data_IF_406404729028
#
_entry.id   IF_406404729028
#
_cell.length_a   1.000
_cell.length_b   1.000
_cell.length_c   1.000
_cell.angle_alpha   90.00
_cell.angle_beta   90.00
_cell.angle_gamma   90.00
#
_symmetry.space_group_name_H-M   'P 1'
#
loop_
_entity.id
_entity.type
_entity.pdbx_description
1 polymer ?
#
# COMPACT_ATOMS: atom_id res chain seq x y z
N UNK A 1 -4.05 16.93 -8.67
CA UNK A 1 -3.39 18.27 -8.41
C UNK A 1 -4.19 18.43 -6.90
N UNK A 2 -5.26 18.86 -6.93
CA UNK A 2 -6.26 19.93 -6.54
C UNK A 2 -6.49 18.86 -5.22
N UNK A 3 -6.65 17.70 -5.25
CA UNK A 3 -7.11 16.35 -4.56
C UNK A 3 -5.99 16.03 -3.49
N UNK A 4 -4.66 16.42 -3.82
CA UNK A 4 -3.62 16.79 -2.90
C UNK A 4 -3.90 18.17 -2.20
N UNK A 5 -3.73 19.17 -2.65
CA UNK A 5 -3.86 20.21 -2.26
C UNK A 5 -4.98 20.13 -0.64
N UNK A 6 -6.27 19.78 -1.11
CA UNK A 6 -7.18 20.15 -0.15
C UNK A 6 -6.77 18.91 0.64
N UNK A 7 -6.05 17.46 0.62
CA UNK A 7 -5.65 16.59 1.48
C UNK A 7 -4.70 17.37 2.45
N UNK A 8 -3.78 18.26 2.33
CA UNK A 8 -2.88 19.36 2.85
C UNK A 8 -3.74 20.64 3.50
N UNK A 9 -5.07 20.71 3.14
CA UNK A 9 -6.17 22.27 3.66
C UNK A 9 -5.92 22.01 5.08
N UNK A 10 -5.88 22.92 5.86
CA UNK A 10 -6.22 23.24 6.88
C UNK A 10 -7.53 24.27 7.12
N UNK A 11 -8.66 23.73 7.73
CA UNK A 11 -9.92 24.15 7.73
C UNK A 11 -10.79 24.18 6.59
N UNK A 12 -10.69 23.65 5.43
CA UNK A 12 -10.73 23.21 3.91
C UNK A 12 -9.52 24.23 3.09
N UNK A 13 -9.20 24.95 4.05
CA UNK A 13 -8.39 26.34 3.14
C UNK A 13 -6.57 25.85 2.74
N UNK A 14 -6.36 26.00 1.74
CA UNK A 14 -5.22 26.07 1.16
C UNK A 14 -4.23 26.87 0.44
N UNK A 15 -3.54 27.61 1.08
CA UNK A 15 -3.15 28.46 1.08
C UNK A 15 -1.71 28.24 -0.50
N UNK A 16 -1.55 29.01 -1.52
CA UNK A 16 -0.58 29.23 -2.17
C UNK A 16 0.05 30.55 -2.62
N UNK A 17 1.63 30.72 -2.04
CA UNK A 17 1.81 31.77 -2.05
C UNK A 17 2.54 32.11 -3.32
N UNK A 18 2.68 31.34 -4.46
CA UNK A 18 3.28 31.72 -5.65
C UNK A 18 2.71 30.50 -6.74
N UNK A 19 2.60 30.84 -7.40
CA UNK A 19 2.50 29.38 -9.11
C UNK A 19 3.33 29.77 -9.83
N UNK A 20 4.27 28.84 -10.10
CA UNK A 20 5.74 28.72 -10.36
C UNK A 20 5.02 27.76 -12.09
N UNK A 21 5.01 27.95 -13.40
CA UNK A 21 4.62 27.27 -14.13
C UNK A 21 5.68 27.25 -15.16
N UNK A 22 5.91 25.87 -15.56
CA UNK A 22 7.24 25.49 -16.21
C UNK A 22 6.84 25.25 -17.40
N UNK A 23 7.58 26.10 -18.62
CA UNK A 23 7.54 25.43 -19.84
C UNK A 23 8.84 25.43 -20.81
N UNK A 24 8.48 24.82 -21.90
CA UNK A 24 9.73 24.92 -22.88
C UNK A 24 9.29 25.72 -23.64
N UNK A 25 10.58 26.30 -24.30
CA UNK A 25 10.60 27.72 -25.76
C UNK A 25 9.32 27.15 -26.59
N UNK A 26 8.63 27.94 -26.76
CA UNK A 26 7.93 27.47 -27.74
C UNK A 26 7.17 28.97 -28.19
N UNK A 27 7.57 29.18 -29.69
CA UNK A 27 6.75 30.38 -30.78
C UNK A 27 5.17 30.42 -30.50
N UNK A 28 4.48 28.73 -30.54
CA UNK A 28 3.37 28.59 -30.51
C UNK A 28 2.82 28.00 -29.23
N UNK A 29 1.37 28.63 -29.39
CA UNK A 29 0.34 28.00 -28.11
C UNK A 29 0.00 26.72 -28.74
N UNK A 30 0.69 25.51 -28.44
CA UNK A 30 0.34 24.23 -28.26
C UNK A 30 -0.74 23.55 -27.59
N UNK A 31 -1.50 22.38 -27.67
CA UNK A 31 -2.26 22.11 -26.19
C UNK A 31 -2.23 21.57 -25.39
N UNK A 32 -0.88 21.56 -25.27
CA UNK A 32 -0.14 20.97 -23.67
C UNK A 32 -0.28 22.65 -22.92
N UNK A 33 0.01 23.70 -23.45
CA UNK A 33 0.01 25.21 -23.17
C UNK A 33 -1.72 25.58 -22.50
N UNK A 34 -1.92 25.26 -23.25
CA UNK A 34 -3.26 25.42 -23.50
C UNK A 34 -3.82 24.59 -22.18
N UNK A 35 -3.50 23.45 -21.72
CA UNK A 35 -4.24 22.85 -21.06
C UNK A 35 -3.73 22.99 -19.78
N UNK A 36 -1.95 23.69 -19.53
CA UNK A 36 -1.88 24.20 -18.36
C UNK A 36 -2.62 25.36 -18.07
N UNK A 37 -2.65 26.15 -18.63
CA UNK A 37 -3.40 27.63 -18.69
C UNK A 37 -4.62 27.51 -18.19
N UNK A 38 -5.12 27.23 -18.70
CA UNK A 38 -6.93 26.71 -18.39
C UNK A 38 -6.46 25.99 -17.07
N UNK A 39 -5.63 25.07 -16.61
CA UNK A 39 -5.58 23.90 -15.15
C UNK A 39 -5.28 25.76 -14.16
N UNK A 40 -4.38 26.18 -14.18
CA UNK A 40 -4.09 27.55 -13.69
C UNK A 40 -5.26 28.49 -13.49
N UNK A 41 -5.93 28.49 -14.70
CA UNK A 41 -7.07 30.00 -14.45
C UNK A 41 -8.62 28.89 -13.67
N UNK A 42 -9.03 27.69 -13.25
CA UNK A 42 -9.32 27.07 -12.91
C UNK A 42 -9.18 27.03 -11.71
N UNK A 43 -8.53 27.56 -11.01
CA UNK A 43 -7.95 27.76 -9.23
C UNK A 43 -8.83 28.54 -9.08
N UNK A 44 -9.08 30.00 -9.93
CA UNK A 44 -9.74 30.83 -9.43
C UNK A 44 -11.47 30.49 -9.22
N UNK A 45 -11.89 29.10 -9.43
CA UNK A 45 -13.07 28.30 -8.96
C UNK A 45 -12.95 28.09 -7.69
N UNK A 46 -12.09 28.00 -7.04
CA UNK A 46 -11.88 27.72 -5.47
C UNK A 46 -11.66 28.72 -4.98
N UNK A 47 -10.79 29.75 -5.35
CA UNK A 47 -10.53 31.25 -4.56
C UNK A 47 -11.96 32.46 -4.43
N UNK A 48 -11.70 33.57 -3.26
CA UNK A 48 -12.78 34.25 -3.08
C UNK A 48 -12.04 35.85 -4.44
N UNK A 49 -13.36 35.53 -5.22
CA UNK A 49 -13.05 36.36 -6.63
C UNK A 49 -12.80 37.62 -6.24
N UNK A 50 -13.20 38.31 -5.21
CA UNK A 50 -12.54 39.84 -4.34
C UNK A 50 -11.98 40.22 -4.21
N UNK A 51 -10.62 39.17 -4.21
CA UNK A 51 -9.41 38.96 -3.33
C UNK A 51 -8.57 40.07 -4.95
N UNK A 52 -8.52 38.93 -6.31
CA UNK A 52 -7.77 39.36 -7.07
C UNK A 52 -8.09 39.60 -8.12
N UNK A 53 -9.41 40.52 -8.50
CA UNK A 53 -10.25 40.88 -9.07
C UNK A 53 -10.31 40.21 -11.12
N UNK A 54 -10.36 38.83 -10.27
CA UNK A 54 -10.32 37.54 -11.57
C UNK A 54 -9.21 37.41 -11.98
N UNK A 55 -8.16 37.76 -11.86
CA UNK A 55 -6.60 37.84 -12.49
C UNK A 55 -5.88 37.33 -11.40
N UNK A 56 -5.84 35.70 -11.47
CA UNK A 56 -4.84 35.11 -11.15
C UNK A 56 -3.36 35.16 -11.64
N UNK A 57 -2.96 35.40 -12.98
CA UNK A 57 -2.28 35.71 -13.47
C UNK A 57 -0.87 36.62 -13.20
N UNK A 58 -1.23 37.68 -12.42
CA UNK A 58 -0.50 38.57 -11.28
C UNK A 58 -0.04 37.59 -10.25
N UNK A 59 -0.13 36.80 -9.85
CA UNK A 59 0.57 35.56 -9.27
C UNK A 59 1.44 34.49 -9.44
N UNK A 60 1.66 34.10 -11.08
CA UNK A 60 2.11 33.50 -11.56
C UNK A 60 3.21 33.63 -12.21
N UNK A 61 4.08 33.19 -12.33
CA UNK A 61 5.68 33.25 -13.45
C UNK A 61 5.80 32.02 -13.68
N UNK A 62 5.97 32.65 -15.59
CA UNK A 62 6.06 31.71 -16.05
C UNK A 62 7.24 31.37 -16.58
N UNK A 63 8.27 30.33 -16.12
CA UNK A 63 9.77 29.78 -15.91
C UNK A 63 9.98 28.97 -17.73
N UNK A 64 10.46 29.43 -18.65
CA UNK A 64 10.45 28.98 -19.66
C UNK A 64 12.09 28.09 -19.56
N UNK A 65 12.05 26.95 -19.67
CA UNK A 65 13.01 26.26 -19.68
C UNK A 65 14.42 26.55 -20.92
N UNK A 66 15.23 27.42 -21.28
CA UNK A 66 16.05 27.48 -22.29
C UNK A 66 16.39 28.94 -22.26
N UNK A 67 17.78 29.30 -22.83
CA UNK A 67 18.51 30.47 -23.02
C UNK A 67 17.26 31.57 -23.40
N UNK A 68 16.21 31.41 -24.36
CA UNK A 68 15.70 32.46 -24.67
C UNK A 68 15.92 33.33 -25.86
N UNK A 69 16.77 32.78 -26.71
CA UNK A 69 17.84 33.58 -27.83
C UNK A 69 17.04 34.23 -28.99
N UNK A 70 15.82 34.20 -28.82
CA UNK A 70 14.56 35.36 -29.37
C UNK A 70 13.48 35.57 -28.56
N UNK A 71 13.04 36.97 -28.46
CA UNK A 71 11.75 36.91 -27.48
C UNK A 71 10.70 36.29 -27.88
N UNK A 72 10.36 35.84 -28.93
CA UNK A 72 9.14 35.19 -29.80
C UNK A 72 9.12 33.91 -28.72
N UNK A 73 10.33 33.57 -28.59
CA UNK A 73 10.45 31.89 -27.90
C UNK A 73 9.40 31.48 -26.37
N UNK A 74 8.86 32.62 -25.94
CA UNK A 74 7.76 32.81 -24.70
C UNK A 74 6.72 33.22 -25.21
N UNK A 75 6.04 33.44 -26.57
CA UNK A 75 5.05 33.93 -26.93
C UNK A 75 3.99 33.16 -26.76
N UNK A 76 4.43 31.36 -26.99
CA UNK A 76 3.27 30.71 -26.58
C UNK A 76 2.47 30.24 -25.86
N UNK A 77 4.10 29.85 -24.49
CA UNK A 77 2.87 30.49 -22.80
C UNK A 77 2.68 31.81 -22.65
N UNK A 78 2.43 32.56 -23.02
CA UNK A 78 2.02 34.09 -22.92
C UNK A 78 0.13 34.17 -23.82
N UNK A 79 0.29 33.93 -25.00
CA UNK A 79 -0.78 33.09 -25.64
C UNK A 79 -1.78 32.42 -24.60
N UNK A 80 -1.14 31.38 -24.41
CA UNK A 80 -1.81 30.19 -23.63
C UNK A 80 -2.68 30.43 -22.36
N UNK A 81 -1.57 31.33 -21.54
CA UNK A 81 -2.05 32.69 -20.38
C UNK A 81 -3.49 33.10 -20.78
N UNK A 82 -3.11 34.37 -22.16
CA UNK A 82 -4.57 34.97 -22.36
C UNK A 82 -5.53 34.37 -22.40
N UNK A 83 -5.44 33.15 -23.30
CA UNK A 83 -6.53 32.60 -24.03
C UNK A 83 -7.52 32.35 -22.46
N UNK A 84 -6.75 31.19 -21.68
CA UNK A 84 -7.47 31.00 -20.89
C UNK A 84 -8.24 31.84 -19.90
N UNK A 85 -7.33 33.06 -19.60
CA UNK A 85 -7.82 34.29 -19.09
C UNK A 85 -9.06 35.24 -19.83
N UNK A 86 -8.85 35.34 -21.30
CA UNK A 86 -10.37 35.81 -22.12
C UNK A 86 -11.44 34.70 -22.06
N UNK A 87 -11.11 33.63 -22.23
CA UNK A 87 -12.02 32.66 -21.77
C UNK A 87 -12.82 32.62 -20.54
N UNK A 88 -11.98 32.84 -19.82
CA UNK A 88 -12.62 32.71 -17.88
C UNK A 88 -13.74 34.28 -17.85
N UNK A 89 -13.28 35.06 -18.53
CA UNK A 89 -14.00 36.60 -18.59
C UNK A 89 -15.10 36.55 -19.24
N UNK A 90 -15.49 36.21 -19.97
CA UNK A 90 -16.22 35.81 -21.52
C UNK A 90 -17.39 34.71 -21.12
N UNK A 91 -17.15 33.51 -20.06
CA UNK A 91 -17.43 32.61 -18.90
C UNK A 91 -18.37 32.97 -18.13
N UNK A 92 -17.76 34.07 -17.30
CA UNK A 92 -18.15 34.74 -16.10
C UNK A 92 -18.65 36.44 -16.30
N UNK A 93 -18.90 36.95 -17.76
CA UNK A 93 -19.36 37.88 -17.98
C UNK A 93 -18.52 39.20 -17.41
N UNK A 94 -17.08 38.97 -17.01
CA UNK A 94 -16.74 40.42 -16.07
C UNK A 94 -16.28 41.46 -17.27
N UNK A 95 -16.37 42.54 -16.62
CA UNK A 95 -15.91 44.18 -17.20
C UNK A 95 -14.63 43.86 -16.93
N UNK A 96 -13.71 43.92 -18.11
CA UNK A 96 -12.53 43.34 -17.80
C UNK A 96 -11.66 44.53 -18.85
N UNK A 97 -10.73 45.44 -18.99
CA UNK A 97 -9.40 45.46 -20.19
C UNK A 97 -8.82 44.34 -20.49
N UNK A 98 -9.14 43.98 -21.69
CA UNK A 98 -8.11 43.09 -21.86
C UNK A 98 -6.55 43.20 -22.52
N UNK A 99 -6.12 44.96 -22.35
CA UNK A 99 -4.92 45.40 -22.65
C UNK A 99 -4.12 45.06 -21.35
N UNK A 100 -5.05 44.60 -20.33
CA UNK A 100 -4.01 45.13 -18.94
C UNK A 100 -3.80 43.57 -18.53
N UNK A 101 -3.80 42.23 -19.49
CA UNK A 101 -3.44 41.57 -19.53
C UNK A 101 -1.96 40.75 -19.44
N UNK A 102 -1.43 41.17 -18.10
CA UNK A 102 0.58 41.14 -17.95
C UNK A 102 0.21 39.86 -17.37
N UNK A 103 1.47 39.11 -18.44
CA UNK A 103 1.74 38.04 -17.44
C UNK A 103 3.00 37.53 -17.40
N UNK A 104 3.72 37.29 -16.02
CA UNK A 104 5.26 37.77 -16.05
C UNK A 104 6.10 35.94 -16.22
N UNK A 105 7.11 35.99 -16.73
CA UNK A 105 8.18 35.25 -17.36
C UNK A 105 9.15 35.78 -16.63
N UNK A 106 10.23 34.43 -16.68
CA UNK A 106 11.65 34.49 -16.79
C UNK A 106 12.21 32.98 -17.30
N UNK A 107 12.94 32.94 -17.83
CA UNK A 107 13.85 32.26 -18.55
C UNK A 107 15.39 31.85 -18.01
N UNK A 108 15.28 30.65 -18.03
CA UNK A 108 16.08 29.74 -17.42
C UNK A 108 16.81 28.82 -18.22
N UNK A 109 18.22 28.92 -18.72
CA UNK A 109 18.62 27.45 -18.97
C UNK A 109 19.95 27.17 -17.71
N UNK A 110 19.61 26.03 -17.00
CA UNK A 110 20.67 25.43 -16.16
C UNK A 110 21.31 24.65 -16.55
N UNK A 111 22.84 24.95 -16.43
CA UNK A 111 23.93 24.28 -17.44
C UNK A 111 24.70 23.33 -16.57
N UNK A 112 25.31 23.36 -15.58
CA UNK A 112 25.63 22.83 -14.37
C UNK A 112 24.96 21.96 -13.69
N UNK A 113 23.48 21.73 -14.29
CA UNK A 113 23.36 20.35 -13.80
C UNK A 113 23.73 18.70 -13.79
N UNK A 114 24.34 19.01 -14.80
CA UNK A 114 24.94 17.41 -15.33
C UNK A 114 26.48 17.69 -15.68
N UNK A 115 27.68 16.75 -15.39
CA UNK A 115 28.88 16.66 -15.50
C UNK A 115 29.56 16.71 -16.77
N UNK A 116 28.64 17.18 -17.58
CA UNK A 116 29.11 17.27 -19.40
C UNK A 116 30.25 18.61 -19.42
N UNK A 117 31.35 17.94 -19.39
CA UNK A 117 32.66 18.47 -19.55
C UNK A 117 32.43 19.45 -20.73
N UNK A 118 32.08 19.45 -21.56
CA UNK A 118 31.99 19.95 -23.52
C UNK A 118 31.50 21.14 -23.19
N UNK A 119 30.06 21.86 -22.39
CA UNK A 119 29.25 22.52 -22.19
C UNK A 119 30.17 24.00 -22.22
N UNK A 120 29.55 24.48 -23.72
CA UNK A 120 30.18 26.09 -24.34
C UNK A 120 30.13 27.20 -23.03
N UNK A 121 28.77 27.39 -21.95
CA UNK A 121 28.39 27.81 -21.13
C UNK A 121 29.41 27.92 -19.63
N UNK A 122 30.97 27.00 -20.00
CA UNK A 122 32.19 27.07 -18.90
C UNK A 122 32.80 28.04 -19.43
N UNK A 123 32.92 28.28 -20.52
CA UNK A 123 34.07 29.23 -21.12
C UNK A 123 33.32 30.88 -21.22
N UNK A 124 32.23 30.79 -20.97
CA UNK A 124 31.58 32.38 -21.38
C UNK A 124 31.94 32.79 -20.18
N UNK A 125 32.06 34.54 -19.99
CA UNK A 125 32.18 35.57 -19.25
C UNK A 125 30.62 35.22 -18.68
N UNK A 126 30.53 35.65 -16.97
CA UNK A 126 29.35 35.23 -16.22
C UNK A 126 28.67 36.50 -16.74
N UNK A 127 28.78 38.06 -16.85
CA UNK A 127 27.95 39.00 -17.77
C UNK A 127 27.34 38.38 -19.05
N UNK A 128 28.16 37.74 -19.66
CA UNK A 128 27.63 37.27 -21.11
C UNK A 128 26.93 36.14 -20.99
N UNK A 129 26.62 35.11 -20.10
CA UNK A 129 26.28 34.23 -19.94
C UNK A 129 24.52 34.36 -18.97
N UNK A 130 24.64 34.85 -18.27
CA UNK A 130 23.54 35.74 -17.76
C UNK A 130 22.54 36.70 -18.78
N UNK A 131 23.47 37.17 -20.00
CA UNK A 131 22.76 38.31 -20.65
C UNK A 131 21.60 36.98 -21.38
N UNK A 132 22.12 35.56 -21.44
CA UNK A 132 21.33 34.70 -22.27
C UNK A 132 20.69 33.97 -21.13
N UNK A 133 20.20 34.33 -20.08
CA UNK A 133 19.48 33.59 -19.24
C UNK A 133 20.26 32.05 -19.10
N UNK A 134 21.32 32.01 -19.00
CA UNK A 134 21.49 30.56 -18.93
C UNK A 134 22.79 31.06 -16.94
N UNK A 135 22.01 30.02 -16.78
CA UNK A 135 22.56 30.44 -14.90
C UNK A 135 23.67 28.98 -14.35
N UNK A 136 24.25 29.09 -12.90
CA UNK A 136 24.61 28.13 -12.35
C UNK A 136 23.42 27.71 -11.14
N UNK A 137 23.45 26.58 -10.83
CA UNK A 137 22.23 26.04 -9.78
C UNK A 137 21.86 26.87 -8.93
N UNK A 138 23.05 27.75 -8.20
CA UNK A 138 23.25 28.54 -7.17
C UNK A 138 22.43 29.98 -7.25
N UNK A 139 22.52 30.39 -8.78
CA UNK A 139 22.39 31.72 -9.15
C UNK A 139 20.87 31.92 -9.27
N UNK A 140 20.09 30.76 -10.24
CA UNK A 140 19.14 30.59 -10.19
C UNK A 140 17.85 30.95 -9.36
N UNK A 141 18.32 30.19 -8.19
CA UNK A 141 17.58 30.17 -7.22
C UNK A 141 17.64 31.75 -6.53
N UNK A 142 18.33 32.41 -6.12
CA UNK A 142 18.25 33.92 -6.18
C UNK A 142 17.34 34.46 -7.13
N UNK A 143 18.17 34.50 -8.66
CA UNK A 143 17.07 35.22 -9.76
C UNK A 143 15.38 34.77 -9.42
N UNK A 144 15.39 33.48 -8.95
CA UNK A 144 13.68 33.21 -9.27
C UNK A 144 13.10 33.81 -7.67
N UNK A 145 13.63 33.78 -6.55
CA UNK A 145 13.53 34.65 -5.41
C UNK A 145 13.31 36.29 -5.51
N UNK A 146 13.93 36.72 -6.12
CA UNK A 146 13.96 38.32 -6.28
C UNK A 146 13.25 38.47 -7.46
N UNK A 147 12.45 37.42 -8.35
CA UNK A 147 11.50 37.73 -9.09
C UNK A 147 10.13 37.83 -8.30
N UNK A 148 9.90 36.53 -7.56
CA UNK A 148 8.74 36.60 -6.97
C UNK A 148 7.98 37.05 -6.06
N UNK A 149 9.31 37.91 -5.53
CA UNK A 149 9.21 38.96 -4.26
C UNK A 149 8.72 40.50 -5.07
N UNK A 150 8.23 40.29 -6.56
CA UNK A 150 7.73 41.57 -6.94
C UNK A 150 5.96 41.00 -7.04
N UNK A 151 5.60 39.95 -7.20
CA UNK A 151 4.41 39.21 -7.47
C UNK A 151 3.28 39.92 -6.29
N UNK A 152 2.39 40.35 -6.49
CA UNK A 152 1.25 40.30 -4.97
C UNK A 152 0.83 39.12 -4.93
N UNK A 153 0.56 39.07 -3.32
CA UNK A 153 0.13 38.01 -2.57
C UNK A 153 -0.37 36.94 -3.27
N UNK A 154 -0.12 35.94 -2.86
CA UNK A 154 -1.26 34.62 -2.29
C UNK A 154 -2.19 34.14 -2.85
N UNK A 155 -2.84 33.07 -3.21
CA UNK A 155 -4.21 32.91 -3.53
C UNK A 155 -4.42 31.66 -2.66
N UNK A 156 -5.43 32.41 -1.52
CA UNK A 156 -6.10 31.21 -0.78
C UNK A 156 -7.27 30.32 -1.53
N UNK A 157 -7.25 28.98 -1.58
CA UNK A 157 -8.60 27.95 -2.21
C UNK A 157 -9.05 27.22 -1.12
N UNK A 158 -10.66 27.30 -1.35
CA UNK A 158 -11.50 26.74 -0.30
C UNK A 158 -11.94 25.81 -0.66
N UNK A 159 -11.96 23.99 -0.26
CA UNK A 159 -12.62 23.45 -0.67
C UNK A 159 -13.99 23.42 -0.10
N UNK A 160 -14.92 22.87 -0.84
CA UNK A 160 -16.41 22.78 0.05
C UNK A 160 -16.46 21.08 0.97
N UNK A 161 -16.43 21.17 2.34
CA UNK A 161 -17.07 19.91 2.60
C UNK A 161 -17.95 19.35 2.25
N UNK A 162 -17.83 18.34 1.24
CA UNK A 162 -19.13 17.48 1.50
C UNK A 162 -18.70 16.12 1.35
N UNK A 163 -20.27 15.77 1.46
CA UNK A 163 -20.64 13.99 1.47
C UNK A 163 -21.27 14.13 0.34
N UNK A 164 -21.28 12.88 -0.39
CA UNK A 164 -22.23 11.94 -1.27
C UNK A 164 -23.07 10.75 -0.41
N UNK A 165 -24.29 11.50 -0.63
CA UNK A 165 -25.29 10.56 -0.06
C UNK A 165 -25.29 9.10 -0.31
N UNK A 166 -24.76 8.52 -1.41
CA UNK A 166 -24.95 7.37 -2.38
C UNK A 166 -23.47 6.59 -2.47
N UNK A 167 -22.56 7.05 -2.65
CA UNK A 167 -21.28 6.41 -2.76
C UNK A 167 -20.35 6.79 -1.36
N UNK A 168 -20.65 7.34 -0.22
CA UNK A 168 -19.49 7.68 0.58
C UNK A 168 -18.69 8.65 0.52
N UNK A 169 -18.69 9.15 -1.14
CA UNK A 169 -17.53 9.96 -1.26
C UNK A 169 -17.38 11.48 -0.58
N UNK A 170 -16.20 11.78 0.03
CA UNK A 170 -15.81 12.43 0.23
C UNK A 170 -15.07 13.52 0.46
N UNK A 171 -15.59 15.12 0.05
CA UNK A 171 -14.43 16.06 -0.21
C UNK A 171 -15.25 17.30 -1.25
N UNK A 172 -14.68 17.89 -1.87
CA UNK A 172 -15.39 18.84 -3.01
C UNK A 172 -16.04 17.99 -3.92
N UNK A 173 -17.33 18.87 -3.89
CA UNK A 173 -17.85 17.93 -5.04
C UNK A 173 -17.37 18.61 -6.43
N UNK A 174 -16.64 19.20 -6.57
CA UNK A 174 -15.86 19.75 -7.93
C UNK A 174 -14.56 18.87 -8.04
N UNK A 175 -14.86 18.12 -7.24
CA UNK A 175 -13.56 16.86 -7.40
C UNK A 175 -14.03 15.63 -7.74
N UNK A 176 -15.31 15.39 -8.05
CA UNK A 176 -15.88 14.10 -7.53
C UNK A 176 -16.03 13.35 -8.93
N UNK A 177 -15.59 12.05 -9.31
CA UNK A 177 -16.38 11.71 -10.80
C UNK A 177 -17.22 12.16 -11.28
N UNK A 178 -17.77 12.29 -12.58
CA UNK A 178 -18.93 12.87 -13.40
C UNK A 178 -20.02 11.74 -12.42
N UNK A 179 -20.14 10.78 -12.17
CA UNK A 179 -20.77 9.76 -11.37
C UNK A 179 -20.35 8.87 -10.43
N UNK A 180 -21.66 8.69 -9.17
CA UNK A 180 -21.28 7.83 -7.74
C UNK A 180 -20.24 6.64 -8.60
N UNK A 181 -20.27 6.10 -9.93
CA UNK A 181 -20.40 4.55 -9.69
C UNK A 181 -19.81 4.21 -11.47
N UNK A 182 -19.00 5.10 -11.82
CA UNK A 182 -19.08 5.16 -13.31
C UNK A 182 -18.61 3.39 -13.81
N UNK A 183 -17.44 2.71 -12.80
CA UNK A 183 -17.00 1.22 -13.31
C UNK A 183 -17.30 0.23 -12.92
N UNK A 184 -19.01 0.13 -11.80
CA UNK A 184 -20.03 -0.82 -11.61
C UNK A 184 -20.35 -1.44 -13.04
N UNK A 185 -19.43 -2.79 -12.84
CA UNK A 185 -20.21 -4.10 -13.42
C UNK A 185 -21.99 -4.17 -13.11
N UNK A 186 -22.67 -3.86 -13.57
CA UNK A 186 -24.14 -3.67 -13.55
C UNK A 186 -24.65 -5.04 -13.05
N UNK A 187 -24.43 -5.86 -13.56
CA UNK A 187 -24.55 -7.86 -13.12
C UNK A 187 -25.42 -8.05 -11.60
N UNK A 188 -26.72 -7.28 -11.21
CA UNK A 188 -27.36 -7.83 -9.71
C UNK A 188 -26.48 -9.17 -9.32
N UNK A 189 -26.03 -9.97 -9.70
CA UNK A 189 -25.71 -11.48 -9.48
C UNK A 189 -24.34 -11.43 -9.35
N UNK A 190 -24.21 -12.36 -7.77
CA UNK A 190 -22.64 -12.39 -7.58
C UNK A 190 -21.94 -13.35 -8.34
N UNK A 191 -20.62 -12.73 -8.68
CA UNK A 191 -19.31 -12.89 -9.36
C UNK A 191 -19.04 -14.32 -8.61
N UNK A 192 -19.59 -15.59 -8.22
CA UNK A 192 -19.15 -16.25 -7.29
C UNK A 192 -17.55 -17.32 -7.67
N UNK A 193 -16.86 -16.98 -7.15
CA UNK A 193 -15.60 -17.89 -7.06
C UNK A 193 -15.53 -19.48 -6.35
N UNK A 194 -15.37 -20.52 -6.35
CA UNK A 194 -14.74 -21.58 -5.62
C UNK A 194 -13.78 -21.81 -4.94
N UNK A 195 -13.40 -21.46 -3.67
CA UNK A 195 -12.29 -21.43 -2.71
C UNK A 195 -12.55 -23.23 -2.02
N UNK A 196 -11.22 -23.68 -2.17
CA UNK A 196 -11.01 -24.50 -0.96
C UNK A 196 -10.55 -24.14 0.29
N UNK A 197 -10.94 -24.46 1.41
CA UNK A 197 -11.09 -24.01 2.84
C UNK A 197 -11.14 -25.32 3.67
N UNK A 198 -10.70 -24.99 4.74
CA UNK A 198 -10.53 -26.07 6.36
C UNK A 198 -11.73 -25.08 6.38
N UNK A 199 -12.84 -25.96 7.53
CA UNK A 199 -13.91 -25.42 8.30
C UNK A 199 -13.25 -25.47 9.52
N UNK A 200 -12.28 -26.35 10.08
CA UNK A 200 -11.85 -26.57 11.62
C UNK A 200 -10.55 -26.06 11.58
N UNK A 201 -10.25 -25.44 13.02
CA UNK A 201 -8.83 -25.28 13.26
C UNK A 201 -7.47 -26.32 13.17
N UNK A 202 -6.57 -26.15 13.19
CA UNK A 202 -5.34 -26.46 13.08
C UNK A 202 -4.78 -26.69 14.26
N UNK A 203 -5.09 -28.05 14.33
CA UNK A 203 -3.83 -29.15 15.85
C UNK A 203 -2.45 -28.81 15.73
N UNK A 204 -1.67 -29.51 17.10
CA UNK A 204 -0.63 -29.69 17.53
C UNK A 204 -1.00 -31.11 18.16
N UNK A 205 -0.72 -32.19 16.87
CA UNK A 205 -0.87 -34.00 17.15
C UNK A 205 0.67 -34.52 16.74
N UNK A 206 0.93 -35.28 17.24
CA UNK A 206 2.01 -36.16 17.72
C UNK A 206 2.24 -36.93 16.02
N UNK A 207 2.76 -36.60 14.74
CA UNK A 207 3.48 -37.35 13.80
C UNK A 207 3.87 -39.17 13.88
N UNK A 208 4.59 -39.25 15.26
CA UNK A 208 5.08 -40.44 15.01
C UNK A 208 4.69 -41.15 16.14
N UNK A 209 4.04 -42.95 16.30
CA UNK A 209 3.97 -43.95 17.17
C UNK A 209 4.02 -43.76 18.51
N UNK A 210 3.68 -43.34 19.58
CA UNK A 210 3.00 -43.58 21.09
C UNK A 210 4.65 -44.72 21.16
N UNK A 211 5.90 -43.77 22.04
CA UNK A 211 6.44 -44.86 22.40
C UNK A 211 6.37 -44.52 24.45
N UNK A 212 7.33 -45.70 25.22
CA UNK A 212 7.37 -45.24 26.38
C UNK A 212 8.77 -44.93 26.89
N UNK A 213 8.70 -44.41 27.69
CA UNK A 213 10.27 -43.77 27.80
C UNK A 213 10.23 -43.43 29.33
N UNK A 214 11.17 -44.33 29.94
CA UNK A 214 11.46 -43.50 31.72
C UNK A 214 11.96 -42.36 32.06
N UNK A 215 10.62 -41.49 32.98
CA UNK A 215 11.22 -39.66 33.42
C UNK A 215 11.42 -40.01 34.87
N UNK A 216 12.53 -39.58 35.33
CA UNK A 216 12.41 -39.02 36.84
C UNK A 216 11.82 -38.62 37.62
N UNK A 217 11.59 -37.00 36.94
CA UNK A 217 11.19 -35.92 37.50
C UNK A 217 9.26 -35.85 37.25
N UNK A 218 9.19 -34.70 38.66
CA UNK A 218 7.57 -34.73 38.92
C UNK A 218 7.08 -34.17 37.90
N UNK A 219 5.63 -34.49 36.98
CA UNK A 219 4.81 -33.51 36.03
C UNK A 219 4.60 -32.37 36.44
N UNK A 220 5.62 -31.11 36.38
CA UNK A 220 5.09 -30.04 36.03
C UNK A 220 3.96 -29.56 35.59
N UNK A 221 2.78 -28.93 35.67
CA UNK A 221 1.81 -28.29 35.41
C UNK A 221 2.38 -26.71 34.38
N UNK A 222 3.58 -26.49 35.00
CA UNK A 222 3.89 -25.02 34.31
C UNK A 222 5.65 -25.36 33.75
N UNK A 223 5.72 -24.79 32.54
CA UNK A 223 6.84 -25.18 31.70
C UNK A 223 8.09 -24.40 32.09
N UNK A 224 9.51 -25.21 31.78
CA UNK A 224 10.64 -24.62 31.19
C UNK A 224 11.17 -25.66 31.71
N UNK A 225 12.27 -26.43 30.75
CA UNK A 225 12.78 -27.48 30.56
C UNK A 225 14.07 -27.04 30.73
N UNK A 226 15.20 -26.89 31.09
CA UNK A 226 16.70 -26.78 31.16
C UNK A 226 17.23 -28.33 30.59
N UNK A 227 18.29 -28.74 29.44
CA UNK A 227 18.83 -29.59 29.06
C UNK A 227 19.12 -30.39 29.77
N UNK A 228 18.99 -31.57 30.36
CA UNK A 228 20.69 -32.90 31.16
C UNK A 228 19.32 -34.30 30.66
N UNK A 229 20.62 -35.53 30.17
CA UNK A 229 20.61 -36.66 30.06
C UNK A 229 18.96 -37.51 30.42
N UNK A 230 18.71 -37.97 29.61
CA UNK A 230 18.28 -38.75 28.82
C UNK A 230 19.01 -40.64 29.00
N UNK A 231 18.73 -41.09 30.32
CA UNK A 231 19.42 -42.98 30.41
C UNK A 231 18.41 -43.41 29.53
N UNK A 232 18.26 -43.69 28.10
CA UNK A 232 17.59 -45.03 26.87
C UNK A 232 17.86 -45.74 27.84
N UNK A 233 17.64 -47.13 27.71
CA UNK A 233 17.54 -48.37 27.40
C UNK A 233 16.48 -48.53 26.84
N UNK A 234 16.84 -49.24 25.18
CA UNK A 234 15.99 -49.39 24.59
C UNK A 234 15.65 -51.13 24.26
N UNK A 235 14.14 -51.59 25.19
CA UNK A 235 14.08 -52.97 25.42
C UNK A 235 12.96 -53.01 24.20
N UNK A 236 12.77 -53.08 22.62
CA UNK A 236 11.82 -53.16 21.65
C UNK A 236 11.49 -54.87 21.95
N UNK A 237 10.30 -55.15 22.68
CA UNK A 237 9.90 -56.09 22.18
C UNK A 237 8.53 -56.43 21.84
N UNK A 238 8.79 -57.03 19.84
CA UNK A 238 7.85 -56.90 18.83
C UNK A 238 7.00 -58.55 18.60
N UNK A 239 5.55 -57.72 18.65
CA UNK A 239 5.14 -59.35 18.25
C UNK A 239 3.83 -58.33 17.47
N UNK A 240 3.14 -59.00 16.36
CA UNK A 240 3.66 -59.57 15.22
C UNK A 240 2.47 -59.72 14.70
N UNK A 241 2.10 -59.09 12.83
CA UNK A 241 1.42 -59.57 12.00
C UNK A 241 2.26 -58.96 10.91
N UNK A 242 2.26 -59.88 9.72
CA UNK A 242 2.88 -59.80 8.27
C UNK A 242 1.44 -59.99 7.66
N UNK A 243 1.19 -60.03 6.09
CA UNK A 243 2.57 -60.20 5.00
C UNK A 243 2.39 -59.37 3.66
N UNK A 244 3.45 -59.77 3.10
CA UNK A 244 3.63 -59.44 1.61
C UNK A 244 3.15 -58.02 0.93
N UNK A 245 3.82 -57.81 -0.25
CA UNK A 245 4.53 -58.88 -1.23
C UNK A 245 5.67 -58.30 -1.72
N UNK A 246 6.77 -59.15 -2.20
CA UNK A 246 7.87 -59.02 -3.40
C UNK A 246 8.57 -57.94 -4.03
N UNK A 247 9.49 -58.25 -4.26
CA UNK A 247 10.37 -59.39 -4.97
C UNK A 247 12.15 -58.92 -5.00
N UNK A 248 12.95 -60.10 -4.87
CA UNK A 248 14.35 -59.89 -5.51
C UNK A 248 15.69 -59.46 -4.95
N UNK A 249 16.85 -60.82 -5.34
CA UNK A 249 17.63 -61.11 -4.60
C UNK A 249 18.66 -60.21 -4.85
N UNK A 250 20.10 -60.32 -4.15
CA UNK A 250 21.34 -60.46 -4.34
C UNK A 250 22.42 -59.37 -3.88
N UNK A 251 23.28 -59.57 -3.03
CA UNK A 251 24.27 -58.67 -2.68
C UNK A 251 24.99 -58.40 -1.64
N UNK A 252 26.20 -59.46 -1.04
CA UNK A 252 27.33 -59.10 -0.23
C UNK A 252 27.48 -57.54 0.53
N UNK A 253 27.22 -57.50 1.56
CA UNK A 253 28.27 -56.82 2.50
C UNK A 253 28.53 -55.39 2.49
N UNK A 254 29.32 -54.80 3.54
CA UNK A 254 29.56 -54.29 4.28
C UNK A 254 30.71 -52.22 3.75
N UNK A 255 30.15 -51.43 4.81
CA UNK A 255 31.29 -50.66 4.56
C UNK A 255 30.45 -48.84 4.56
N UNK A 256 30.11 -48.52 5.25
CA UNK A 256 30.07 -47.12 5.67
C UNK A 256 29.87 -46.54 7.11
N UNK A 257 31.17 -46.70 7.97
CA UNK A 257 31.09 -45.14 8.20
C UNK A 257 31.18 -43.94 8.12
N UNK A 258 30.92 -43.65 9.81
CA UNK A 258 31.18 -42.03 10.56
C UNK A 258 29.59 -41.18 10.05
N UNK A 259 29.62 -40.26 10.70
CA UNK A 259 28.98 -39.23 10.61
C UNK A 259 27.58 -39.51 11.50
N UNK A 260 27.55 -38.05 12.51
CA UNK A 260 28.39 -36.87 13.34
C UNK A 260 27.66 -37.43 14.89
N UNK A 261 28.90 -36.76 15.94
CA UNK A 261 28.91 -36.73 17.05
C UNK A 261 27.69 -35.82 17.38
N UNK A 262 26.88 -36.06 18.97
CA UNK A 262 26.59 -35.33 20.15
C UNK A 262 26.37 -36.07 21.28
N UNK A 263 27.33 -35.49 22.29
CA UNK A 263 26.91 -35.75 23.65
C UNK A 263 27.41 -37.36 24.16
N UNK A 264 28.11 -37.56 24.34
CA UNK A 264 29.10 -38.45 25.65
C UNK A 264 28.50 -38.11 26.68
N UNK A 265 27.76 -39.27 27.90
CA UNK A 265 27.36 -39.17 28.97
C UNK A 265 27.76 -40.45 29.75
N UNK A 266 28.59 -40.91 30.50
CA UNK A 266 29.34 -41.97 30.60
C UNK A 266 28.61 -42.15 31.92
N UNK A 267 28.20 -43.09 32.44
CA UNK A 267 27.59 -43.82 33.85
C UNK A 267 27.01 -44.87 33.78
N UNK A 268 27.91 -45.51 34.12
CA UNK A 268 27.89 -46.79 34.76
C UNK A 268 28.28 -46.87 36.16
N UNK A 269 27.88 -47.53 36.71
CA UNK A 269 27.03 -49.13 37.15
C UNK A 269 26.09 -48.74 38.58
N UNK A 270 24.60 -49.18 38.23
CA UNK A 270 23.75 -49.67 39.17
C UNK A 270 22.90 -50.95 39.42
N UNK A 271 23.56 -51.99 40.43
CA UNK A 271 23.05 -52.99 40.90
C UNK A 271 22.48 -52.85 42.57
N UNK A 272 21.08 -53.67 42.63
CA UNK A 272 19.97 -54.22 41.31
C UNK A 272 18.86 -54.02 42.13
N UNK A 273 18.05 -52.49 42.25
CA UNK A 273 18.63 -51.32 41.66
C UNK A 273 18.46 -51.56 39.60
N UNK A 274 18.12 -52.53 39.37
CA UNK A 274 17.71 -52.54 37.86
C UNK A 274 15.63 -52.58 37.97
N UNK A 275 14.71 -51.75 36.70
CA UNK A 275 15.16 -50.79 36.47
C UNK A 275 13.98 -51.12 35.50
N UNK A 276 13.45 -49.87 34.81
CA UNK A 276 12.15 -49.86 34.02
C UNK A 276 12.17 -50.46 32.51
N UNK A 277 12.04 -51.22 32.35
CA UNK A 277 11.86 -52.22 30.93
C UNK A 277 10.85 -51.29 29.46
N UNK A 278 9.51 -50.44 29.83
CA UNK A 278 9.14 -49.70 29.58
C UNK A 278 7.75 -49.21 30.98
N UNK A 279 7.62 -49.61 31.96
CA UNK A 279 6.85 -48.80 32.96
C UNK A 279 7.64 -49.55 34.66
N UNK A 280 7.89 -50.52 34.59
CA UNK A 280 8.44 -51.47 35.92
C UNK A 280 9.95 -50.36 36.47
N UNK A 281 9.24 -49.76 36.88
CA UNK A 281 10.59 -48.37 38.00
C UNK A 281 10.68 -49.39 39.25
N UNK A 282 12.28 -49.49 39.38
CA UNK A 282 13.20 -48.64 39.77
C UNK A 282 14.18 -48.79 38.81
N UNK A 283 14.34 -47.07 38.30
CA UNK A 283 15.23 -45.83 38.13
C UNK A 283 14.91 -45.09 39.18
N UNK A 284 14.69 -45.27 40.46
CA UNK A 284 14.12 -45.36 41.63
C UNK A 284 12.67 -44.02 41.93
N UNK A 285 12.67 -42.94 40.39
CA UNK A 285 11.78 -41.74 40.76
C UNK A 285 10.78 -41.88 39.17
N UNK A 286 10.05 -40.80 38.94
CA UNK A 286 9.01 -40.80 37.64
C UNK A 286 8.87 -41.71 37.00
N UNK A 287 7.94 -42.39 36.54
CA UNK A 287 7.86 -43.32 35.44
C UNK A 287 7.73 -43.91 34.30
N UNK A 288 7.26 -44.25 33.24
CA UNK A 288 7.37 -44.45 32.09
C UNK A 288 6.37 -43.80 31.37
N UNK A 289 6.83 -42.72 30.61
CA UNK A 289 5.67 -41.74 30.30
C UNK A 289 5.58 -41.69 28.47
N UNK A 290 4.15 -41.66 28.08
CA UNK A 290 4.00 -41.80 26.94
C UNK A 290 4.94 -40.58 25.91
N UNK A 291 5.76 -40.69 24.98
CA UNK A 291 6.38 -40.02 23.98
C UNK A 291 6.32 -40.02 22.46
N UNK A 292 6.31 -39.18 21.98
CA UNK A 292 6.11 -39.03 20.60
C UNK A 292 7.46 -39.61 19.71
N UNK A 293 8.01 -40.45 19.21
CA UNK A 293 8.66 -41.13 18.27
C UNK A 293 9.64 -39.59 17.46
N UNK A 294 8.54 -39.39 17.16
CA UNK A 294 9.01 -38.18 15.79
C UNK A 294 9.30 -36.74 16.33
N UNK A 295 9.37 -36.43 17.40
CA UNK A 295 9.70 -35.76 17.63
C UNK A 295 10.46 -35.30 19.57
N UNK A 296 10.10 -36.62 20.50
CA UNK A 296 10.87 -36.34 21.42
C UNK A 296 9.95 -35.68 22.41
N UNK A 297 8.64 -35.45 22.67
CA UNK A 297 8.15 -34.39 23.24
C UNK A 297 7.03 -35.16 23.60
N UNK A 298 6.58 -35.23 24.95
CA UNK A 298 5.20 -35.88 25.93
C UNK A 298 4.13 -35.65 25.26
N UNK A 299 3.47 -37.03 25.28
CA UNK A 299 2.01 -37.03 24.91
C UNK A 299 0.89 -36.32 25.62
N UNK A 300 1.57 -35.59 26.72
CA UNK A 300 0.55 -34.63 27.59
C UNK A 300 1.05 -33.03 26.61
N UNK A 301 2.12 -32.67 26.15
CA UNK A 301 2.12 -31.64 25.26
C UNK A 301 2.01 -31.65 24.07
N UNK A 302 1.71 -30.31 23.72
CA UNK A 302 1.50 -29.75 21.93
C UNK A 302 2.44 -30.19 21.03
N UNK A 303 1.57 -31.39 20.29
CA UNK A 303 2.47 -32.55 19.13
C UNK A 303 2.85 -31.60 18.08
N UNK A 304 4.31 -32.52 17.60
CA UNK A 304 5.19 -32.15 16.85
C UNK A 304 4.42 -31.57 15.29
N UNK A 305 3.60 -31.94 14.85
CA UNK A 305 2.48 -31.52 13.61
C UNK A 305 1.21 -30.75 13.90
N UNK A 306 1.34 -29.59 12.61
CA UNK A 306 0.28 -29.04 12.30
C UNK A 306 -0.92 -30.29 11.84
N UNK A 307 -2.24 -30.38 12.01
CA UNK A 307 -2.80 -31.24 11.30
C UNK A 307 -4.24 -30.14 11.58
N UNK A 308 -5.14 -30.59 10.46
CA UNK A 308 -6.45 -29.95 10.33
C UNK A 308 -7.91 -31.17 11.07
N UNK A 309 -8.10 -30.19 11.93
CA UNK A 309 -9.12 -31.56 12.61
C UNK A 309 -10.29 -32.26 11.56
N UNK A 310 -10.53 -31.52 10.46
CA UNK A 310 -11.49 -32.09 10.21
C UNK A 310 -11.09 -33.05 8.93
N UNK A 311 -10.06 -32.96 8.54
CA UNK A 311 -9.38 -33.73 7.53
C UNK A 311 -8.33 -34.26 7.79
N UNK A 312 -7.04 -34.11 9.06
CA UNK A 312 -6.12 -34.90 9.12
C UNK A 312 -5.02 -34.25 7.92
N UNK A 313 -5.17 -33.83 7.21
CA UNK A 313 -4.05 -33.07 6.67
C UNK A 313 -3.12 -31.78 6.97
N UNK A 314 -2.05 -31.84 6.23
CA UNK A 314 -1.04 -30.53 6.65
C UNK A 314 -1.77 -29.09 6.35
N UNK A 315 -0.89 -28.08 7.15
CA UNK A 315 -1.21 -26.75 6.81
C UNK A 315 -0.88 -25.97 5.33
N UNK A 316 0.23 -27.21 4.67
CA UNK A 316 0.27 -26.96 3.05
C UNK A 316 -0.65 -27.79 1.98
N UNK A 317 -1.49 -28.17 2.73
CA UNK A 317 -2.22 -28.89 1.67
C UNK A 317 -3.86 -27.82 1.62
N UNK A 318 -4.10 -27.84 0.46
CA UNK A 318 -5.11 -27.27 -0.37
C UNK A 318 -6.43 -27.41 0.87
N UNK A 319 -7.92 -27.02 1.01
CA UNK A 319 -8.70 -27.10 1.86
C UNK A 319 -9.47 -28.44 1.07
N UNK A 320 -10.27 -29.24 2.08
CA UNK A 320 -10.45 -30.22 2.39
C UNK A 320 -12.13 -30.06 1.71
N UNK A 321 -12.71 -28.94 2.59
CA UNK A 321 -14.27 -28.57 1.87
C UNK A 321 -13.96 -27.12 0.69
N UNK A 322 -15.27 -27.32 0.09
CA UNK A 322 -15.15 -26.10 -1.13
C UNK A 322 -16.46 -25.31 -0.58
N UNK A 323 -16.48 -23.96 -0.60
CA UNK A 323 -17.19 -22.80 -0.35
C UNK A 323 -17.54 -22.18 -1.64
N UNK A 324 -19.00 -21.59 -1.87
CA UNK A 324 -18.57 -20.26 -2.92
C UNK A 324 -18.49 -19.13 -2.32
N UNK A 325 -17.92 -18.19 -2.92
CA UNK A 325 -17.55 -16.90 -2.13
C UNK A 325 -17.75 -15.99 -3.53
N UNK A 326 -18.79 -14.27 -2.78
CA UNK A 326 -18.48 -13.47 -4.10
C UNK A 326 -17.09 -12.53 -4.10
N UNK A 327 -16.32 -12.66 -5.75
CA UNK A 327 -15.90 -11.62 -6.05
C UNK A 327 -15.68 -10.70 -5.02
N UNK A 328 -16.90 -9.66 -4.83
CA UNK A 328 -16.89 -8.22 -4.28
C UNK A 328 -16.34 -9.00 -2.41
N UNK A 329 -15.67 -8.71 -2.08
CA UNK A 329 -15.39 -8.38 -0.29
C UNK A 329 -16.43 -8.17 0.06
N UNK A 330 -16.55 -8.63 1.56
CA UNK A 330 -17.75 -8.55 2.34
C UNK A 330 -19.03 -8.63 2.02
N UNK A 331 -19.34 -9.35 0.40
CA UNK A 331 -20.47 -9.46 -0.07
C UNK A 331 -20.98 -10.61 0.77
N UNK A 332 -21.79 -10.68 0.79
CA UNK A 332 -22.64 -12.26 1.55
C UNK A 332 -23.23 -12.74 -0.17
N UNK A 333 -23.09 -14.07 -0.49
CA UNK A 333 -24.07 -14.87 -1.25
C UNK A 333 -25.35 -15.14 -0.88
N UNK A 334 -26.14 -14.65 -0.01
CA UNK A 334 -27.19 -15.65 1.01
C UNK A 334 -27.74 -13.84 0.48
N UNK A 335 -27.35 -12.78 0.52
CA UNK A 335 -27.99 -11.51 0.33
C UNK A 335 -28.38 -11.48 -1.72
N UNK A 336 -29.34 -11.87 -2.06
CA UNK A 336 -29.57 -11.06 -3.62
C UNK A 336 -30.79 -9.53 -3.77
N UNK A 337 -29.72 -8.82 -4.58
CA UNK A 337 -29.06 -8.64 -5.47
C UNK A 337 -27.49 -8.54 -4.69
N UNK A 338 -26.51 -8.99 -5.13
CA UNK A 338 -24.92 -8.63 -4.95
C UNK A 338 -24.60 -6.91 -4.33
N UNK A 339 -23.94 -7.13 -3.48
CA UNK A 339 -23.57 -5.72 -2.69
C UNK A 339 -22.59 -5.14 -3.80
N UNK A 340 -22.45 -3.97 -3.80
CA UNK A 340 -21.96 -3.25 -4.86
C UNK A 340 -20.42 -3.18 -3.82
N UNK A 341 -19.58 -3.11 -3.99
CA UNK A 341 -17.97 -2.81 -2.84
C UNK A 341 -17.38 -1.26 -3.37
N UNK A 342 -18.37 -0.30 -3.96
CA UNK A 342 -18.23 0.96 -4.13
C UNK A 342 -18.57 1.60 -3.33
N UNK A 343 -20.04 1.62 -2.35
CA UNK A 343 -20.90 2.11 -2.17
C UNK A 343 -21.76 1.01 -0.48
N UNK A 344 -21.48 -0.02 -1.03
CA UNK A 344 -22.12 -1.07 0.35
C UNK A 344 -23.31 -1.25 -0.16
N UNK A 345 -24.39 -0.63 -1.27
CA UNK A 345 -25.62 -0.72 -1.28
C UNK A 345 -25.80 -1.86 -2.08
N UNK A 346 -26.88 -2.93 -2.20
CA UNK A 346 -28.16 -3.63 -3.38
C UNK A 346 -27.35 -3.15 -4.68
N UNK A 347 -26.66 -3.83 -5.66
CA UNK A 347 -26.63 -3.64 -6.80
C UNK A 347 -28.52 -3.52 -7.80
N UNK A 348 -28.33 -2.40 -8.55
CA UNK A 348 -29.45 -2.26 -9.40
C UNK A 348 -30.77 -1.05 -8.31
N UNK A 349 -30.46 -0.93 -6.94
CA UNK A 349 -31.99 0.06 -6.31
C UNK A 349 -31.25 1.23 -6.48
N UNK A 350 -32.16 2.05 -6.76
CA UNK A 350 -32.23 3.45 -6.62
C UNK A 350 -30.82 4.05 -6.13
N UNK A 351 -30.48 3.87 -4.87
CA UNK A 351 -29.15 4.55 -4.85
C UNK A 351 -27.83 3.56 -5.43
N UNK A 352 -27.73 2.86 -6.02
CA UNK A 352 -26.81 1.99 -7.00
C UNK A 352 -26.66 1.56 -8.38
N UNK A 353 -27.04 2.75 -9.32
CA UNK A 353 -27.31 2.42 -10.49
C UNK A 353 -26.01 2.35 -10.97
N UNK A 354 -25.20 2.25 -12.42
CA UNK A 354 -24.49 2.63 -12.81
C UNK A 354 -24.58 4.12 -13.60
N UNK A 355 -23.84 5.22 -13.57
CA UNK A 355 -23.97 6.53 -14.57
C UNK A 355 -24.70 7.52 -13.72
N UNK A 356 -24.79 6.92 -12.65
CA UNK A 356 -25.92 8.22 -11.72
C UNK A 356 -25.09 9.26 -10.90
N UNK A 357 -25.51 10.32 -11.05
CA UNK A 357 -24.85 11.67 -10.39
C UNK A 357 -25.04 11.46 -9.04
N UNK A 358 -23.97 12.43 -8.41
CA UNK A 358 -23.92 12.43 -6.65
C UNK A 358 -24.85 13.22 -6.53
N UNK A 359 -25.04 12.41 -5.44
CA UNK A 359 -26.03 13.02 -4.61
C UNK A 359 -25.43 13.57 -3.34
N UNK A 360 -25.11 14.98 -3.60
CA UNK A 360 -24.09 15.32 -2.74
C UNK A 360 -25.16 16.76 -1.22
N UNK A 361 -24.31 16.24 -0.40
CA UNK A 361 -24.96 17.24 0.96
C UNK A 361 -23.46 17.80 1.47
N UNK A 362 -23.47 19.72 1.64
CA UNK A 362 -22.31 20.20 1.82
C UNK A 362 -22.58 20.12 3.54
N UNK A 363 -21.42 19.96 4.15
CA UNK A 363 -21.34 20.23 5.72
C UNK A 363 -21.24 21.32 5.87
N UNK A 364 -22.04 22.83 6.24
CA UNK A 364 -22.03 23.98 6.65
C UNK A 364 -21.30 23.77 7.97
N UNK A 365 -20.22 24.25 8.00
CA UNK A 365 -19.67 24.90 9.00
C UNK A 365 -20.69 26.09 10.33
N UNK A 366 -21.68 25.78 10.54
CA UNK A 366 -22.62 26.26 11.44
C UNK A 366 -23.55 25.54 11.65
N UNK A 367 -23.51 24.23 11.46
CA UNK A 367 -24.56 23.70 13.07
C UNK A 367 -24.09 23.40 14.11
N UNK A 368 -24.03 23.79 15.52
CA UNK A 368 -23.65 23.56 16.19
C UNK A 368 -23.73 22.26 16.58
N UNK A 369 -23.10 21.49 16.99
CA UNK A 369 -23.03 19.75 17.71
C UNK A 369 -23.58 20.08 19.12
N UNK A 370 -25.35 20.58 18.76
CA UNK A 370 -26.12 20.03 19.53
C UNK A 370 -26.25 18.44 19.97
N UNK A 371 -25.03 17.89 20.86
CA UNK A 371 -25.95 16.67 21.80
C UNK A 371 -27.19 16.31 21.10
N UNK A 372 -27.43 14.77 21.16
CA UNK A 372 -27.77 13.70 22.10
C UNK A 372 -27.19 11.82 21.82
#
# INVERSE_FOLDING_TARGET
MLTLMQKNSVNNKFKIDFILWFCLESERCDQTLQRGASFIQNLVEYADLNEFDGNIWKSVLIIIKGPMLSPSLCEGSKIAAKLAMMKFINEKNLDVDECNIKVDHLACWIFDLNDNSSDIYKTMSIEQRLSWNVYLKDEIGEKVRNRISYLPFGVEIFFIQAKCKRCNCLGDPRLFDKHCHPNINPSPRHNIHVERYHPNNLIRDHSGPVILVHSDRPRSSTGKILPTMISGAITGAAAAARPASAAGPAGLAAGTIAGGIVGAAAGVILSSNEKCRDCHRSFLEQGCVKQCSGCNRFWGESGCRWKYTCCGWEETKSGCETRHICGTPECDIEIDPCICGACGMLLGTEGCTKDIEHDVVCNDEGSDTESF
#
